data_IF_509848258672
#
_entry.id   IF_509848258672
#
_cell.length_a   1.000
_cell.length_b   1.000
_cell.length_c   1.000
_cell.angle_alpha   90.00
_cell.angle_beta   90.00
_cell.angle_gamma   90.00
#
_symmetry.space_group_name_H-M   'P 1'
#
loop_
_entity.id
_entity.type
_entity.pdbx_description
1 polymer ?
#
# COMPACT_ATOMS: atom_id res chain seq x y z
N UNK A 1 6.59 -5.44 -17.11
CA UNK A 1 6.22 -6.47 -15.95
C UNK A 1 7.97 -6.85 -15.95
N UNK A 2 8.56 -6.49 -17.10
CA UNK A 2 9.74 -7.12 -16.97
C UNK A 2 11.33 -6.37 -17.05
N UNK A 3 10.38 -5.16 -16.89
CA UNK A 3 11.88 -3.92 -17.30
C UNK A 3 12.44 -3.44 -15.96
N UNK A 4 13.65 -3.75 -15.90
CA UNK A 4 14.62 -3.33 -14.87
C UNK A 4 14.72 -1.75 -14.86
N UNK A 5 14.31 -0.91 -15.68
CA UNK A 5 13.68 0.70 -15.55
C UNK A 5 12.86 0.82 -14.62
N UNK A 6 11.78 0.07 -14.21
CA UNK A 6 11.16 0.29 -13.13
C UNK A 6 11.67 0.53 -11.58
N UNK A 7 12.21 -0.59 -10.89
CA UNK A 7 12.88 -0.73 -10.03
C UNK A 7 13.92 -0.09 -9.79
N UNK A 8 15.09 0.21 -10.98
CA UNK A 8 15.54 1.38 -10.82
C UNK A 8 14.99 3.21 -10.49
N UNK A 9 14.29 3.23 -11.39
CA UNK A 9 13.15 4.32 -11.00
C UNK A 9 13.03 4.92 -9.36
N UNK A 10 12.81 3.53 -8.99
CA UNK A 10 12.15 3.51 -7.13
C UNK A 10 13.57 3.46 -6.68
N UNK A 11 14.32 3.08 -7.03
CA UNK A 11 15.91 3.27 -6.26
C UNK A 11 17.16 4.11 -6.60
N UNK A 12 16.60 5.27 -7.54
CA UNK A 12 17.04 6.40 -7.80
C UNK A 12 16.07 7.45 -7.06
N UNK A 13 15.35 7.35 -7.11
CA UNK A 13 14.09 8.69 -6.77
C UNK A 13 13.35 8.44 -5.36
N UNK A 14 12.12 7.37 -5.51
CA UNK A 14 11.61 7.10 -4.57
C UNK A 14 12.11 6.91 -2.98
N UNK A 15 13.18 5.47 -2.79
CA UNK A 15 14.34 5.01 -2.14
C UNK A 15 14.80 6.26 -1.15
N UNK A 16 15.84 7.34 -1.81
CA UNK A 16 16.19 8.32 -1.56
C UNK A 16 15.49 9.46 -0.59
N UNK A 17 14.70 9.46 -1.78
CA UNK A 17 13.23 10.86 -1.04
C UNK A 17 13.04 10.28 0.15
N UNK A 18 12.06 9.17 0.50
CA UNK A 18 12.08 8.72 1.84
C UNK A 18 12.96 8.60 2.95
N UNK A 19 14.36 8.17 2.33
CA UNK A 19 15.64 8.01 3.23
C UNK A 19 15.59 9.51 3.69
N UNK A 20 15.55 10.23 2.45
CA UNK A 20 15.59 11.92 3.26
C UNK A 20 14.79 12.72 3.71
N UNK A 21 13.52 11.91 3.88
CA UNK A 21 12.15 12.42 4.56
C UNK A 21 12.25 11.98 6.18
N UNK A 22 12.91 10.84 6.22
CA UNK A 22 13.22 10.61 7.46
C UNK A 22 14.23 10.47 7.86
N UNK A 23 15.63 11.13 7.41
CA UNK A 23 16.91 11.73 8.17
C UNK A 23 17.22 12.22 9.40
N UNK A 24 16.19 12.85 9.90
CA UNK A 24 16.18 13.16 11.33
C UNK A 24 14.96 12.68 12.44
N UNK A 25 14.53 11.26 11.82
CA UNK A 25 13.08 10.43 13.08
C UNK A 25 13.70 8.73 12.46
N UNK A 26 13.08 8.13 13.34
CA UNK A 26 13.07 6.40 12.89
C UNK A 26 12.09 6.48 11.57
N UNK A 27 12.64 4.76 10.90
CA UNK A 27 11.43 4.58 10.10
C UNK A 27 12.10 2.96 10.52
N UNK A 28 10.78 2.72 11.35
CA UNK A 28 10.69 1.19 11.67
C UNK A 28 10.35 0.08 10.64
N UNK A 29 9.37 1.27 9.73
CA UNK A 29 8.30 0.11 8.80
C UNK A 29 8.08 1.09 7.52
N UNK A 30 8.41 0.37 6.32
CA UNK A 30 8.00 0.88 5.04
C UNK A 30 6.90 -0.44 4.60
N UNK A 31 5.30 0.21 4.28
CA UNK A 31 4.76 -1.39 4.09
C UNK A 31 4.51 0.10 2.42
N UNK A 32 4.61 -1.28 1.86
CA UNK A 32 3.82 -1.42 0.21
C UNK A 32 3.07 -2.33 -0.16
N UNK A 33 2.49 -2.15 -1.28
CA UNK A 33 1.83 -3.63 -1.94
C UNK A 33 2.72 -3.55 -3.25
N UNK A 34 2.58 -4.33 -4.48
CA UNK A 34 3.13 -5.15 -5.02
C UNK A 34 1.80 -5.15 -6.73
N UNK A 35 1.99 -4.27 -7.60
CA UNK A 35 1.78 -4.99 -8.93
C UNK A 35 2.59 -4.89 -9.86
N UNK A 36 3.45 -4.03 -10.23
CA UNK A 36 5.16 -5.00 -10.71
C UNK A 36 6.15 -5.24 -9.53
N UNK A 37 5.72 -5.00 -8.79
CA UNK A 37 6.78 -5.04 -7.75
C UNK A 37 8.40 -4.10 -7.35
N UNK A 38 8.11 -3.14 -8.90
CA UNK A 38 8.86 -2.06 -8.70
C UNK A 38 9.47 -1.02 -7.72
N UNK A 39 8.32 -0.95 -6.94
CA UNK A 39 8.41 -0.35 -5.81
C UNK A 39 8.54 -0.46 -4.70
N UNK A 40 8.29 -1.37 -3.97
CA UNK A 40 8.64 -2.28 -2.87
C UNK A 40 10.09 -2.70 -3.57
N UNK A 41 10.39 -3.38 -4.63
CA UNK A 41 12.06 -3.90 -4.94
C UNK A 41 12.76 -2.85 -4.66
N UNK A 42 12.36 -1.28 -5.73
CA UNK A 42 13.68 -0.35 -6.20
C UNK A 42 13.87 0.17 -4.80
N UNK A 43 12.68 0.58 -3.79
CA UNK A 43 12.72 1.58 -2.53
C UNK A 43 13.56 0.35 -1.63
N UNK A 44 12.78 -0.34 -1.60
CA UNK A 44 13.09 -1.31 -0.23
C UNK A 44 14.74 -1.69 -0.39
N UNK A 45 15.15 -2.16 -1.68
CA UNK A 45 16.53 -2.53 -1.40
C UNK A 45 17.43 -1.07 -0.88
N UNK A 46 16.60 0.02 -1.91
CA UNK A 46 18.06 1.07 -1.04
C UNK A 46 17.84 1.54 0.56
N UNK A 47 16.00 1.35 0.91
CA UNK A 47 16.06 1.39 2.55
C UNK A 47 16.55 0.32 3.24
N UNK A 48 16.27 -0.53 2.85
CA UNK A 48 17.59 -1.89 3.63
C UNK A 48 19.24 -1.43 3.51
N UNK A 49 19.75 -1.00 2.32
CA UNK A 49 20.70 -0.42 2.54
C UNK A 49 21.63 -0.37 3.34
N UNK A 50 20.63 1.46 3.62
CA UNK A 50 20.76 2.54 5.06
C UNK A 50 20.27 2.75 5.69
N UNK A 51 19.43 1.91 6.05
CA UNK A 51 18.72 1.12 7.63
C UNK A 51 18.31 0.02 7.49
N UNK A 52 19.18 -1.33 7.79
CA UNK A 52 19.13 -2.79 7.81
C UNK A 52 17.64 -2.78 8.46
N UNK A 53 17.63 -2.37 9.65
CA UNK A 53 16.27 -2.14 10.58
C UNK A 53 15.18 -1.94 10.39
N UNK A 54 14.92 -1.62 9.11
CA UNK A 54 13.70 -1.09 8.65
C UNK A 54 12.98 -2.27 7.97
N UNK A 55 12.00 -2.83 8.79
CA UNK A 55 10.95 -3.60 8.09
C UNK A 55 10.15 -3.20 7.19
N UNK A 56 10.52 -3.85 6.14
CA UNK A 56 9.67 -3.93 4.90
C UNK A 56 8.75 -4.95 4.87
N UNK A 57 7.22 -4.29 5.19
CA UNK A 57 6.12 -5.01 4.76
C UNK A 57 5.60 -4.93 3.50
N UNK A 58 4.85 -5.94 3.23
CA UNK A 58 4.28 -5.90 1.59
C UNK A 58 2.82 -6.48 1.86
N UNK A 59 1.93 -6.00 1.88
CA UNK A 59 0.47 -5.98 1.58
C UNK A 59 0.09 -6.45 0.37
N UNK A 60 -0.63 -8.08 0.73
CA UNK A 60 -1.21 -8.54 -0.67
C UNK A 60 -2.43 -8.91 -0.47
N UNK A 61 -3.57 -9.08 -1.44
CA UNK A 61 -4.78 -9.36 -1.30
C UNK A 61 -5.13 -10.85 -1.24
N UNK A 62 -6.06 -11.21 -0.01
CA UNK A 62 -5.54 -12.50 0.89
C UNK A 62 -5.80 -13.31 -0.05
N UNK A 63 -6.84 -12.80 -1.26
CA UNK A 63 -7.57 -14.25 -2.65
C UNK A 63 -6.51 -14.20 -3.31
N UNK A 64 -4.96 -13.56 -3.63
CA UNK A 64 -3.76 -13.65 -4.62
C UNK A 64 -2.93 -13.64 -3.54
N UNK A 65 -2.41 -14.18 -2.57
CA UNK A 65 -1.10 -13.54 -1.77
C UNK A 65 -0.12 -14.64 -2.52
N UNK A 66 0.23 -14.64 -3.73
CA UNK A 66 0.88 -15.04 -4.46
C UNK A 66 2.78 -15.49 -3.89
N UNK A 67 3.06 -13.99 -2.91
CA UNK A 67 4.36 -14.21 -2.23
C UNK A 67 4.45 -14.77 -1.36
N UNK A 68 3.20 -15.03 -0.68
CA UNK A 68 2.84 -15.66 0.53
C UNK A 68 2.20 -17.41 0.53
N UNK A 69 2.82 -17.82 -0.93
CA UNK A 69 2.49 -19.09 -1.08
C UNK A 69 0.94 -19.64 -1.82
N UNK A 70 0.24 -18.32 -1.84
CA UNK A 70 -1.04 -18.82 -1.74
C UNK A 70 -1.46 -19.18 -3.52
N UNK A 71 -2.60 -19.38 -4.00
CA UNK A 71 -3.32 -19.72 -5.18
C UNK A 71 -3.47 -18.29 -6.03
N UNK A 72 -3.72 -17.74 -6.89
CA UNK A 72 -4.34 -16.59 -7.40
C UNK A 72 -5.65 -16.90 -7.73
N UNK A 73 -6.48 -15.89 -7.19
CA UNK A 73 -7.79 -15.39 -7.40
C UNK A 73 -8.30 -14.11 -7.36
N UNK A 74 -9.65 -13.59 -8.38
CA UNK A 74 -9.98 -12.36 -8.58
C UNK A 74 -10.12 -11.52 -7.56
N UNK A 75 -9.77 -10.48 -7.43
CA UNK A 75 -9.75 -9.52 -6.23
C UNK A 75 -9.93 -8.12 -6.57
N UNK A 76 -10.37 -7.41 -5.60
CA UNK A 76 -11.10 -5.71 -6.14
C UNK A 76 -10.20 -4.29 -6.12
N UNK A 77 -8.78 -5.01 -5.64
CA UNK A 77 -7.62 -4.05 -5.25
C UNK A 77 -7.05 -3.69 -6.83
N UNK A 78 -7.55 -2.74 -7.17
CA UNK A 78 -6.62 -2.26 -8.63
C UNK A 78 -5.17 -2.30 -9.10
N UNK A 79 -4.71 -2.56 -10.09
CA UNK A 79 -3.29 -2.78 -10.50
C UNK A 79 -2.32 -3.78 -9.44
N UNK A 80 -2.68 -4.13 -8.35
CA UNK A 80 -2.03 -5.27 -7.64
C UNK A 80 -1.90 -6.67 -8.38
N UNK A 81 -1.38 -7.83 -7.69
CA UNK A 81 -0.90 -8.85 -8.28
C UNK A 81 -1.65 -9.58 -9.08
N UNK A 82 -1.22 -9.82 -9.99
CA UNK A 82 -1.09 -10.14 -11.55
C UNK A 82 -1.48 -11.52 -10.91
N UNK A 83 -1.69 -12.86 -12.01
CA UNK A 83 -1.71 -14.28 -11.77
C UNK A 83 -0.56 -14.98 -11.83
N UNK A 84 0.71 -14.04 -12.18
CA UNK A 84 2.22 -14.42 -11.73
C UNK A 84 2.90 -13.53 -11.23
N UNK A 85 3.90 -13.94 -10.61
CA UNK A 85 5.09 -13.28 -9.81
C UNK A 85 6.21 -12.23 -11.09
N UNK A 86 5.97 -11.17 -11.16
CA UNK A 86 6.75 -10.28 -12.28
C UNK A 86 8.53 -10.77 -12.08
N UNK A 87 9.01 -10.90 -13.07
CA UNK A 87 10.63 -10.97 -12.46
C UNK A 87 11.33 -10.01 -12.37
N UNK A 88 11.37 -8.87 -12.69
CA UNK A 88 11.63 -7.89 -11.86
C UNK A 88 11.52 -7.49 -9.94
N UNK A 89 10.42 -8.73 -9.59
CA UNK A 89 9.98 -8.21 -8.02
C UNK A 89 11.20 -9.08 -6.94
N UNK A 90 11.84 -8.46 -6.72
CA UNK A 90 12.50 -9.67 -5.57
C UNK A 90 12.14 -9.45 -4.32
N UNK A 91 11.59 -10.29 -4.13
CA UNK A 91 10.83 -11.10 -3.07
C UNK A 91 11.78 -11.20 -1.78
N UNK A 92 13.46 -11.12 -1.56
CA UNK A 92 13.82 -11.53 -0.62
C UNK A 92 14.02 -10.01 0.17
N UNK A 93 13.67 -9.16 -0.39
CA UNK A 93 13.33 -7.75 0.18
C UNK A 93 12.81 -7.72 0.95
N UNK A 94 11.33 -8.02 0.73
CA UNK A 94 10.82 -8.06 1.97
C UNK A 94 10.64 -8.93 3.66
N UNK A 95 10.54 -8.36 4.55
CA UNK A 95 10.44 -9.12 5.75
C UNK A 95 9.16 -9.65 6.10
N UNK A 96 8.38 -8.93 5.65
CA UNK A 96 6.54 -9.64 6.32
C UNK A 96 5.87 -9.32 4.91
N UNK A 97 4.80 -10.45 5.18
CA UNK A 97 3.57 -10.27 3.77
C UNK A 97 2.64 -10.35 4.90
N UNK A 98 1.83 -9.74 4.18
CA UNK A 98 0.28 -9.08 5.28
C UNK A 98 -1.48 -9.36 4.57
N UNK A 99 -1.64 -10.39 4.21
CA UNK A 99 -2.85 -10.16 3.11
C UNK A 99 -4.05 -9.57 4.04
N UNK A 100 -4.58 -8.53 3.55
CA UNK A 100 -5.64 -8.07 3.54
C UNK A 100 -6.81 -8.21 2.17
N UNK A 101 -8.08 -8.00 2.90
CA UNK A 101 -8.76 -8.51 1.96
C UNK A 101 -9.59 -7.21 1.21
N UNK A 102 -10.61 -7.23 0.01
CA UNK A 102 -11.30 -6.52 -0.62
C UNK A 102 -11.78 -5.50 0.68
N UNK A 103 -12.94 -5.85 1.17
CA UNK A 103 -13.47 -5.06 2.17
C UNK A 103 -12.43 -4.13 3.29
N UNK A 104 -11.59 -4.75 4.19
CA UNK A 104 -10.76 -3.73 4.68
C UNK A 104 -10.15 -2.77 3.76
N UNK A 105 -9.00 -2.70 2.49
CA UNK A 105 -9.29 -2.00 1.81
C UNK A 105 -9.98 -0.70 1.24
N UNK A 106 -11.45 -1.32 0.73
CA UNK A 106 -12.22 -0.62 0.59
C UNK A 106 -12.84 0.18 1.93
N UNK A 107 -12.78 0.36 3.30
CA UNK A 107 -12.73 0.42 4.29
C UNK A 107 -12.21 1.99 4.97
N UNK A 108 -10.55 1.15 4.47
CA UNK A 108 -9.72 1.83 5.36
C UNK A 108 -9.33 2.81 4.39
N UNK A 109 -9.51 2.86 2.70
CA UNK A 109 -9.76 4.04 1.62
C UNK A 109 -10.67 5.19 2.35
N UNK A 110 -11.66 4.88 2.61
CA UNK A 110 -12.91 5.18 2.74
C UNK A 110 -12.78 6.19 4.16
N UNK A 111 -12.41 5.67 5.08
CA UNK A 111 -12.04 6.06 6.56
C UNK A 111 -10.79 7.12 6.79
N UNK A 112 -10.07 7.24 5.65
CA UNK A 112 -8.66 7.53 5.32
C UNK A 112 -8.95 8.95 4.73
N UNK A 113 -10.13 8.71 3.62
CA UNK A 113 -10.74 10.08 3.26
C UNK A 113 -11.82 10.83 4.20
N UNK A 114 -12.35 10.33 4.92
CA UNK A 114 -13.42 11.08 5.88
C UNK A 114 -12.77 11.25 7.10
N UNK A 115 -11.59 10.96 7.56
CA UNK A 115 -10.81 11.10 8.71
C UNK A 115 -9.72 11.84 8.62
N UNK A 116 -9.28 11.68 7.63
CA UNK A 116 -8.20 12.45 7.46
C UNK A 116 -7.85 13.99 6.11
N UNK A 117 -8.70 13.36 5.51
CA UNK A 117 -9.10 14.06 4.14
C UNK A 117 -8.06 13.58 2.99
N UNK A 118 -7.45 12.50 2.94
CA UNK A 118 -6.49 12.01 2.33
C UNK A 118 -7.27 11.25 1.10
N UNK A 119 -7.56 11.53 0.14
CA UNK A 119 -8.12 10.99 -0.77
C UNK A 119 -7.38 9.48 -1.71
N UNK A 120 -7.43 8.50 -1.36
CA UNK A 120 -6.63 6.92 -2.24
C UNK A 120 -7.35 6.30 -2.80
N UNK A 121 -7.07 5.70 -3.57
CA UNK A 121 -7.50 4.66 -4.02
C UNK A 121 -7.50 3.44 -3.10
N UNK A 122 -8.25 2.35 -3.54
CA UNK A 122 -8.28 0.75 -3.02
C UNK A 122 -6.97 0.32 -2.58
N UNK A 123 -5.67 0.11 -3.51
CA UNK A 123 -4.67 -0.20 -3.13
C UNK A 123 -3.74 0.70 -1.80
N UNK A 124 -4.31 2.13 -1.86
CA UNK A 124 -3.62 3.03 -0.38
C UNK A 124 -4.77 2.25 0.16
N UNK A 125 -5.87 2.55 0.22
CA UNK A 125 -6.43 1.33 1.66
C UNK A 125 -5.73 0.49 2.15
N UNK A 126 -5.38 -0.50 1.26
CA UNK A 126 -5.14 -1.86 1.33
C UNK A 126 -3.68 -2.11 2.05
N UNK A 127 -2.91 -0.72 1.58
CA UNK A 127 -1.31 -0.30 2.41
C UNK A 127 -1.83 -0.23 3.56
N UNK A 128 -2.72 0.78 3.93
CA UNK A 128 -3.12 1.10 5.12
C UNK A 128 -3.77 -0.02 6.28
N UNK A 129 -4.54 -0.52 6.01
CA UNK A 129 -4.92 -1.96 6.38
C UNK A 129 -4.23 -2.69 6.64
N UNK A 130 -2.98 -3.01 5.78
CA UNK A 130 -1.82 -4.13 6.44
C UNK A 130 -0.96 -2.92 7.56
N UNK A 131 -0.69 -1.91 7.19
CA UNK A 131 -0.47 -0.85 8.50
C UNK A 131 -0.95 -1.18 9.57
N UNK A 132 -2.01 -1.15 9.67
CA UNK A 132 -2.71 -1.32 11.10
C UNK A 132 -2.58 -2.96 11.81
N UNK A 133 -2.88 -3.40 10.91
CA UNK A 133 -2.14 -4.85 10.98
C UNK A 133 -0.87 -5.49 11.82
N UNK A 134 -0.25 -4.53 11.42
CA UNK A 134 1.22 -4.82 11.52
C UNK A 134 1.27 -3.83 12.60
N UNK A 135 0.75 -2.79 12.77
CA UNK A 135 1.26 -1.85 14.11
C UNK A 135 0.07 -2.53 15.57
N UNK A 136 -0.75 -3.26 15.13
CA UNK A 136 -0.90 -3.83 16.43
C UNK A 136 -0.23 -5.07 17.25
N UNK A 137 0.97 -5.33 16.34
CA UNK A 137 2.19 -6.69 16.69
C UNK A 137 3.29 -5.70 17.03
N UNK A 138 3.69 -4.37 16.34
CA UNK A 138 4.89 -4.06 16.17
C UNK A 138 4.72 -3.10 18.16
N UNK A 139 6.25 -2.77 18.47
CA UNK A 139 6.65 -2.12 19.56
C UNK A 139 6.34 -0.81 19.90
N UNK A 140 5.67 -0.26 20.86
CA UNK A 140 4.92 1.42 21.01
C UNK A 140 6.06 2.04 20.49
N UNK A 141 5.38 3.54 19.90
CA UNK A 141 6.26 3.95 19.13
C UNK A 141 6.94 3.86 17.36
N UNK A 142 6.08 2.81 17.08
CA UNK A 142 6.75 2.46 15.80
C UNK A 142 6.63 3.73 15.36
N UNK A 143 7.58 4.59 13.89
CA UNK A 143 7.54 5.00 13.28
C UNK A 143 6.80 4.09 11.45
N UNK A 144 6.02 4.31 10.83
CA UNK A 144 5.56 3.84 9.78
C UNK A 144 5.49 4.66 8.61
N UNK A 145 6.12 4.50 7.20
CA UNK A 145 6.04 4.93 5.50
C UNK A 145 5.02 4.54 5.27
N UNK A 146 3.94 4.74 4.47
CA UNK A 146 3.28 4.12 3.85
C UNK A 146 2.45 4.46 2.67
N UNK A 147 3.31 3.30 1.54
CA UNK A 147 2.76 3.64 0.43
C UNK A 147 1.22 3.59 -0.24
N UNK A 148 0.71 4.94 -0.33
CA UNK A 148 -0.33 5.52 -1.29
C UNK A 148 -0.34 5.60 -2.51
N UNK A 149 -0.57 5.11 -3.86
CA UNK A 149 -0.05 4.66 -4.75
C UNK A 149 -0.44 6.00 -6.00
N UNK A 150 -1.49 5.72 -5.67
CA UNK A 150 -2.51 6.95 -6.76
C UNK A 150 -3.41 7.61 -5.62
N UNK A 151 -4.66 8.56 -6.58
CA UNK A 151 -5.54 9.16 -5.93
C UNK A 151 -7.11 8.21 -6.15
N UNK A 152 -8.27 8.42 -5.37
CA UNK A 152 -9.40 8.08 -5.61
C UNK A 152 -10.41 8.66 -6.73
N UNK A 153 -9.64 9.96 -7.17
CA UNK A 153 -11.02 10.21 -8.24
C UNK A 153 -10.69 8.84 -9.29
N UNK A 154 -9.79 8.35 -9.68
CA UNK A 154 -9.68 7.14 -10.62
C UNK A 154 -10.74 6.13 -10.10
N UNK A 155 -11.28 6.33 -9.29
CA UNK A 155 -12.36 4.47 -8.58
C UNK A 155 -13.64 5.45 -8.33
N UNK A 156 -14.21 6.54 -9.04
CA UNK A 156 -15.33 7.23 -8.92
C UNK A 156 -16.49 6.16 -9.52
N UNK A 157 -16.18 5.45 -9.83
CA UNK A 157 -17.56 4.14 -10.63
C UNK A 157 -17.01 3.11 -10.47
N UNK A 158 -16.16 2.78 -9.32
CA UNK A 158 -15.54 1.84 -8.60
C UNK A 158 -16.60 1.09 -7.49
N UNK A 159 -16.44 -0.26 -6.68
CA UNK A 159 -16.95 -0.42 -5.07
C UNK A 159 -16.55 0.69 -4.32
N UNK A 160 -15.48 1.39 -4.61
CA UNK A 160 -14.89 2.61 -3.54
C UNK A 160 -16.20 3.36 -3.13
N UNK A 161 -16.72 3.56 -4.02
CA UNK A 161 -17.57 4.81 -4.01
C UNK A 161 -19.21 4.18 -4.03
N UNK A 162 -19.82 3.03 -4.46
CA UNK A 162 -20.82 2.89 -4.53
C UNK A 162 -22.04 2.68 -4.19
N UNK A 163 -22.02 3.70 -2.79
CA UNK A 163 -22.56 4.05 -1.67
C UNK A 163 -22.87 5.75 -1.33
N UNK A 164 -22.36 6.07 -2.00
CA UNK A 164 -22.27 7.64 -2.30
C UNK A 164 -22.84 8.33 -3.31
N UNK A 165 -23.78 9.33 -2.81
CA UNK A 165 -25.20 9.46 -3.52
C UNK A 165 -24.59 10.75 -3.66
N UNK A 166 -25.21 11.79 -4.49
CA UNK A 166 -25.11 13.14 -4.72
C UNK A 166 -26.10 13.55 -3.72
N UNK A 167 -26.30 13.71 -2.94
CA UNK A 167 -27.53 14.13 -1.88
C UNK A 167 -26.87 15.85 -1.80
N UNK A 168 -27.91 16.60 -1.39
CA UNK A 168 -27.97 18.25 -1.58
C UNK A 168 -27.15 18.16 0.18
N UNK A 169 -26.77 19.39 -0.13
CA UNK A 169 -25.58 19.92 1.35
C UNK A 169 -26.81 20.07 2.39
N UNK A 170 -28.15 20.23 2.28
CA UNK A 170 -29.30 20.14 3.17
C UNK A 170 -29.31 18.74 3.53
N UNK A 171 -29.45 17.98 3.20
CA UNK A 171 -29.62 16.24 3.15
C UNK A 171 -28.73 16.15 4.23
N UNK A 172 -27.36 16.14 3.46
CA UNK A 172 -26.20 16.43 4.15
C UNK A 172 -26.53 16.94 5.81
N UNK A 173 -26.63 18.09 5.62
CA UNK A 173 -26.64 18.76 7.38
C UNK A 173 -27.70 18.26 7.78
N UNK A 174 -28.64 17.93 7.58
CA UNK A 174 -29.91 17.10 8.23
C UNK A 174 -29.81 16.12 9.06
N UNK A 175 -28.80 15.30 8.45
CA UNK A 175 -28.29 13.87 8.60
C UNK A 175 -27.07 13.47 9.73
N UNK A 176 -26.38 15.05 9.95
CA UNK A 176 -25.50 15.09 11.08
C UNK A 176 -25.65 15.35 12.54
#
# INVERSE_FOLDING_TARGET
>A
FENEANPRYHRNTTGPEILRDFATRDLNYFVSGWGTGGTMTGAGEIIKLARPETQIVVAEPENAALLSGKEWSPHKIQGWTPDFIPRVLKKEVADKFVPVSDDESIEAAKKLAKVEGIFTGISGGATLAACFKTAEVAPDNSTFCVMLPDTGERYLSSPLFENITEDSDEDWLSSA
#
